data_IF_114605174068
#
_entry.id   IF_114605174068
#
_cell.length_a   1.000
_cell.length_b   1.000
_cell.length_c   1.000
_cell.angle_alpha   90.00
_cell.angle_beta   90.00
_cell.angle_gamma   90.00
#
_symmetry.space_group_name_H-M   'P 1'
#
loop_
_entity.id
_entity.type
_entity.pdbx_description
1 polymer ?
#
# COMPACT_ATOMS: atom_id res chain seq x y z
N UNK A 1 -30.97 58.54 11.91
CA UNK A 1 -30.74 57.64 10.82
C UNK A 1 -29.32 57.05 11.11
N UNK A 2 -29.15 56.00 11.69
CA UNK A 2 -27.80 55.78 11.99
C UNK A 2 -27.53 54.59 10.89
N UNK A 3 -26.10 54.56 9.92
CA UNK A 3 -26.18 53.60 8.80
C UNK A 3 -25.12 52.84 9.43
N UNK A 4 -25.23 51.40 10.02
CA UNK A 4 -24.25 50.28 10.41
C UNK A 4 -23.50 50.08 9.16
N UNK A 5 -22.32 50.39 8.98
CA UNK A 5 -21.24 49.58 8.17
C UNK A 5 -21.18 48.11 8.18
N UNK A 6 -21.08 47.43 7.48
CA UNK A 6 -20.66 46.13 7.16
C UNK A 6 -19.60 46.22 6.86
N UNK A 7 -18.55 45.96 7.91
CA UNK A 7 -16.89 45.79 7.86
C UNK A 7 -16.74 44.24 6.48
N UNK A 8 -16.54 43.88 6.00
CA UNK A 8 -16.58 42.48 5.51
C UNK A 8 -15.01 42.07 5.87
N UNK A 9 -15.16 41.08 6.86
CA UNK A 9 -13.86 40.55 7.01
C UNK A 9 -13.26 39.36 6.17
N UNK A 10 -12.20 40.13 5.42
CA UNK A 10 -11.24 39.14 4.46
C UNK A 10 -10.85 38.09 4.96
N UNK A 11 -10.95 36.97 4.55
CA UNK A 11 -10.45 35.58 4.72
C UNK A 11 -8.75 35.59 3.86
N UNK A 12 -7.90 35.73 4.54
CA UNK A 12 -6.62 35.21 4.85
C UNK A 12 -6.32 34.37 4.02
N UNK A 13 -6.69 34.00 2.52
CA UNK A 13 -5.48 32.83 2.16
C UNK A 13 -4.93 32.51 2.86
N UNK A 14 -4.42 30.95 3.48
CA UNK A 14 -3.07 30.83 3.80
C UNK A 14 -2.75 29.75 2.57
N UNK A 15 -1.78 30.97 2.08
CA UNK A 15 -0.72 30.17 1.07
C UNK A 15 0.02 29.17 1.25
N UNK A 16 -0.31 28.16 1.03
CA UNK A 16 -0.01 26.43 1.11
C UNK A 16 1.61 26.86 0.39
N UNK A 17 2.20 27.17 1.25
CA UNK A 17 3.86 26.40 0.96
C UNK A 17 3.65 25.60 0.59
N UNK A 18 4.10 25.24 -1.16
CA UNK A 18 4.77 24.43 -1.79
C UNK A 18 6.22 23.83 -1.44
N UNK A 19 6.23 22.50 -0.95
CA UNK A 19 7.12 21.67 -0.31
C UNK A 19 8.44 21.99 -1.47
N UNK A 20 9.26 22.93 -0.78
CA UNK A 20 10.55 23.63 -1.25
C UNK A 20 11.46 22.27 -1.35
N UNK A 21 11.07 21.26 -2.12
CA UNK A 21 12.68 20.32 -1.56
C UNK A 21 12.41 18.93 -2.89
N UNK A 22 12.77 18.71 -4.29
CA UNK A 22 12.18 17.68 -4.75
C UNK A 22 12.24 16.34 -3.60
N UNK A 23 11.28 15.69 -3.60
CA UNK A 23 11.93 14.32 -2.57
C UNK A 23 13.23 13.44 -3.03
N UNK A 24 14.31 13.19 -2.44
CA UNK A 24 15.25 12.61 -2.50
C UNK A 24 14.89 10.79 -2.38
N UNK A 25 14.76 10.31 -4.21
CA UNK A 25 14.63 9.14 -4.25
C UNK A 25 15.62 8.70 -3.52
N UNK A 26 15.48 7.73 -2.41
CA UNK A 26 16.84 7.15 -1.80
C UNK A 26 17.53 6.05 -2.76
N UNK A 27 18.37 4.98 -1.95
CA UNK A 27 18.44 3.81 -2.88
C UNK A 27 17.94 2.75 -3.35
N UNK A 28 17.51 2.01 -4.61
CA UNK A 28 16.90 1.04 -4.61
C UNK A 28 17.35 0.00 -3.97
N UNK A 29 16.23 -0.63 -3.48
CA UNK A 29 16.43 -2.23 -2.50
C UNK A 29 15.52 -3.04 -3.74
N UNK A 30 16.67 -4.20 -3.40
CA UNK A 30 16.55 -5.54 -4.65
C UNK A 30 16.00 -6.27 -3.84
N UNK A 31 15.03 -7.22 -3.99
CA UNK A 31 14.54 -8.62 -3.56
C UNK A 31 14.47 -9.22 -4.39
N UNK A 32 13.35 -10.54 -4.46
CA UNK A 32 13.40 -11.41 -4.96
C UNK A 32 12.23 -11.59 -5.65
N UNK A 33 10.95 -10.84 -4.64
CA UNK A 33 9.44 -10.99 -4.82
C UNK A 33 8.86 -10.13 -4.55
N UNK A 34 9.10 -8.77 -4.27
CA UNK A 34 8.36 -7.32 -4.15
C UNK A 34 9.00 -6.51 -5.14
N UNK A 35 8.14 -5.52 -5.48
CA UNK A 35 8.33 -4.26 -6.26
C UNK A 35 7.51 -3.17 -5.67
N UNK A 36 7.60 -1.70 -5.71
CA UNK A 36 7.04 -0.97 -4.96
C UNK A 36 8.07 0.32 -4.55
N UNK A 37 7.40 0.77 -3.55
CA UNK A 37 8.39 1.82 -2.79
C UNK A 37 8.00 1.99 -1.50
N UNK A 38 8.98 2.30 -0.48
CA UNK A 38 9.34 2.18 0.28
C UNK A 38 9.40 3.69 0.81
N UNK A 39 8.58 4.87 2.03
CA UNK A 39 9.42 5.20 2.93
C UNK A 39 10.08 4.94 4.47
N UNK A 40 10.91 5.61 4.78
CA UNK A 40 11.87 5.51 5.74
C UNK A 40 12.12 6.75 6.75
N UNK A 41 12.96 6.45 7.53
CA UNK A 41 13.53 7.38 8.78
C UNK A 41 12.57 8.26 9.43
N UNK A 42 11.66 7.70 9.53
CA UNK A 42 10.07 8.46 10.44
C UNK A 42 9.69 7.61 10.88
N UNK A 43 8.64 7.56 12.00
CA UNK A 43 7.76 6.68 12.83
C UNK A 43 6.65 7.17 12.10
N UNK A 44 5.90 6.53 11.21
CA UNK A 44 4.71 6.29 10.35
C UNK A 44 3.32 5.79 11.19
N UNK A 45 2.27 6.86 11.42
CA UNK A 45 1.21 6.02 11.50
C UNK A 45 -0.17 5.77 10.90
N UNK A 46 -0.34 6.39 9.55
CA UNK A 46 -0.88 6.24 8.82
C UNK A 46 -0.14 6.36 7.13
N UNK A 47 -1.00 5.29 6.51
CA UNK A 47 -0.63 5.12 5.26
C UNK A 47 -2.23 4.71 4.54
N UNK A 48 -2.44 5.67 3.34
CA UNK A 48 -3.25 4.95 2.53
C UNK A 48 -3.11 5.53 0.71
N UNK A 49 -3.55 4.18 -0.13
CA UNK A 49 -3.80 4.42 -1.21
C UNK A 49 -4.72 3.67 -1.89
N UNK A 50 -5.46 4.11 -3.26
CA UNK A 50 -6.12 3.14 -4.04
C UNK A 50 -5.41 2.31 -4.67
N UNK A 51 -5.88 0.84 -4.49
CA UNK A 51 -4.94 0.07 -5.80
C UNK A 51 -6.15 -0.16 -6.72
N UNK A 52 -5.20 -0.60 -7.90
CA UNK A 52 -6.38 -1.01 -8.97
C UNK A 52 -5.94 -2.66 -9.17
N UNK A 53 -7.02 -3.51 -9.11
CA UNK A 53 -7.24 -4.57 -9.16
C UNK A 53 -6.72 -4.96 -10.31
N UNK A 54 -5.51 -6.38 -10.63
CA UNK A 54 -5.11 -6.59 -11.46
C UNK A 54 -5.85 -6.90 -12.70
N UNK A 55 -5.25 -6.87 -13.94
CA UNK A 55 -5.25 -7.56 -15.04
C UNK A 55 -4.54 -8.54 -15.41
N UNK A 56 -4.70 -10.12 -14.36
CA UNK A 56 -3.65 -11.12 -14.57
C UNK A 56 -4.30 -12.32 -14.98
N UNK A 57 -3.71 -12.92 -16.08
CA UNK A 57 -4.16 -14.38 -16.36
C UNK A 57 -3.03 -15.27 -15.21
N UNK A 58 -3.86 -16.03 -14.16
CA UNK A 58 -3.03 -17.03 -13.37
C UNK A 58 -2.78 -18.18 -14.04
N UNK A 59 -2.04 -18.30 -15.23
CA UNK A 59 -1.89 -18.88 -16.00
C UNK A 59 -0.23 -19.71 -15.59
N UNK A 60 0.16 -19.04 -14.68
CA UNK A 60 1.55 -19.54 -13.84
C UNK A 60 1.80 -19.64 -12.52
N UNK A 61 0.84 -20.30 -12.05
CA UNK A 61 0.84 -20.71 -10.02
C UNK A 61 1.51 -19.24 -9.21
N UNK A 62 0.87 -18.35 -9.95
CA UNK A 62 2.10 -16.69 -9.23
C UNK A 62 0.61 -16.21 -9.04
N UNK A 63 0.70 -15.50 -7.37
CA UNK A 63 -0.47 -14.99 -7.14
C UNK A 63 -0.06 -13.49 -6.12
N UNK A 64 -0.01 -12.11 -7.40
CA UNK A 64 0.29 -11.52 -6.34
C UNK A 64 -0.87 -11.07 -5.26
N UNK A 65 0.04 -10.53 -4.43
CA UNK A 65 -0.45 -9.80 -3.54
C UNK A 65 -0.58 -8.17 -3.31
N UNK A 66 -1.18 -6.93 -3.83
CA UNK A 66 -0.79 -5.84 -3.66
C UNK A 66 -1.32 -5.41 -2.46
N UNK A 67 -0.53 -4.61 -1.55
CA UNK A 67 -1.04 -4.11 -0.51
C UNK A 67 0.18 -2.43 -0.15
N UNK A 68 -0.96 -2.01 0.78
CA UNK A 68 -0.15 -0.60 1.76
C UNK A 68 0.47 -1.54 3.02
N UNK A 69 1.46 -0.90 3.84
CA UNK A 69 1.77 -1.48 4.66
C UNK A 69 2.62 -0.38 5.95
N UNK A 70 2.77 -0.40 6.79
CA UNK A 70 3.71 0.07 7.88
C UNK A 70 4.32 -1.58 9.18
N UNK A 71 5.22 -0.78 9.16
CA UNK A 71 6.95 -2.26 9.64
C UNK A 71 7.18 -1.46 10.23
N UNK A 72 7.87 -2.75 10.87
CA UNK A 72 9.10 -2.14 12.15
C UNK A 72 10.64 -2.99 11.66
N UNK A 73 10.46 -2.83 10.27
CA UNK A 73 11.43 -3.72 9.29
C UNK A 73 11.16 -3.54 7.57
N UNK A 74 12.77 -2.80 7.11
CA UNK A 74 12.44 -2.61 5.71
C UNK A 74 11.68 -4.44 4.74
N UNK A 75 11.08 -3.67 3.70
CA UNK A 75 11.04 -4.73 2.62
C UNK A 75 9.33 -5.81 3.41
N UNK A 76 8.86 -4.73 4.37
CA UNK A 76 8.11 -5.97 5.03
C UNK A 76 8.47 -6.76 6.32
N UNK A 77 9.83 -6.83 6.29
CA UNK A 77 10.53 -7.89 7.26
C UNK A 77 10.43 -6.93 8.57
N UNK A 78 11.06 -7.92 10.00
CA UNK A 78 10.78 -7.21 11.03
C UNK A 78 9.79 -8.36 11.63
N UNK A 79 10.04 -7.96 13.26
CA UNK A 79 8.81 -8.87 14.27
C UNK A 79 6.85 -8.31 14.31
N UNK A 80 6.79 -6.90 13.30
CA UNK A 80 6.01 -6.60 13.45
C UNK A 80 5.51 -5.48 12.12
N UNK A 81 4.42 -6.21 11.41
CA UNK A 81 3.86 -5.15 9.77
C UNK A 81 2.53 -5.30 10.72
N UNK A 82 1.73 -4.63 9.23
CA UNK A 82 0.25 -4.75 9.43
C UNK A 82 0.19 -4.26 7.36
N UNK A 83 -0.84 -4.87 7.16
CA UNK A 83 -1.42 -4.68 5.52
C UNK A 83 -2.46 -4.89 5.38
N UNK A 84 -2.53 -4.05 4.37
CA UNK A 84 -3.84 -3.86 3.69
C UNK A 84 -4.04 -4.15 1.99
N UNK A 85 -4.73 -4.56 1.49
CA UNK A 85 -4.78 -4.97 -0.38
C UNK A 85 -5.93 -5.92 -0.59
N UNK A 86 -4.92 -5.92 -1.75
CA UNK A 86 -5.47 -7.20 -2.76
C UNK A 86 -5.15 -8.63 -2.92
N UNK A 87 -5.96 -9.65 -3.09
CA UNK A 87 -5.54 -10.79 -2.62
C UNK A 87 -6.01 -11.56 -3.87
N UNK A 88 -5.31 -13.18 -4.75
CA UNK A 88 -6.69 -13.71 -5.12
C UNK A 88 -7.15 -14.26 -4.25
N UNK A 89 -8.52 -15.38 -4.58
CA UNK A 89 -9.53 -15.41 -3.49
C UNK A 89 -8.55 -16.95 -3.80
N UNK A 90 -7.57 -17.42 -4.26
CA UNK A 90 -6.72 -19.01 -4.48
C UNK A 90 -5.60 -18.34 -3.08
N UNK A 91 -5.07 -17.27 -2.74
CA UNK A 91 -4.88 -17.45 -1.29
C UNK A 91 -5.54 -16.86 -0.27
N UNK A 92 -6.32 -16.52 -0.74
CA UNK A 92 -6.92 -16.18 0.68
C UNK A 92 -8.14 -17.83 0.87
N UNK A 93 -8.56 -18.76 0.29
CA UNK A 93 -8.86 -19.98 0.06
C UNK A 93 -7.48 -20.53 1.47
N UNK A 94 -5.93 -20.48 1.32
CA UNK A 94 -5.23 -21.19 2.18
C UNK A 94 -4.90 -21.04 3.37
N UNK A 95 -6.41 -19.88 3.38
CA UNK A 95 -6.57 -18.90 4.71
C UNK A 95 -7.63 -19.21 5.20
N UNK A 96 -8.32 -20.32 4.38
CA UNK A 96 -9.54 -20.59 5.53
C UNK A 96 -11.08 -19.97 4.68
N UNK A 97 -10.61 -19.08 3.52
CA UNK A 97 -11.87 -18.27 2.84
C UNK A 97 -12.22 -18.90 1.80
N UNK A 98 -13.58 -20.31 2.15
CA UNK A 98 -13.82 -21.03 1.22
C UNK A 98 -14.53 -20.47 0.24
N UNK A 99 -15.39 -19.44 0.83
CA UNK A 99 -16.60 -18.86 0.05
C UNK A 99 -15.99 -17.87 -1.19
N UNK A 100 -14.51 -17.53 -0.85
CA UNK A 100 -14.18 -16.45 -2.70
C UNK A 100 -13.96 -17.82 -3.97
N UNK A 101 -14.78 -17.61 -5.04
CA UNK A 101 -14.18 -18.10 -5.77
C UNK A 101 -12.83 -18.38 -6.67
N UNK A 102 -12.57 -19.23 -6.85
CA UNK A 102 -11.48 -19.75 -7.64
C UNK A 102 -11.03 -18.57 -9.28
N UNK A 103 -10.09 -17.80 -9.31
CA UNK A 103 -9.86 -17.21 -10.40
C UNK A 103 -10.29 -15.95 -10.05
N UNK A 104 -10.79 -15.34 -8.71
CA UNK A 104 -11.51 -13.91 -8.26
C UNK A 104 -10.41 -13.23 -7.28
N UNK A 105 -10.68 -12.07 -7.38
CA UNK A 105 -9.94 -10.83 -6.83
C UNK A 105 -10.83 -10.65 -5.14
N UNK A 106 -9.96 -10.63 -4.23
CA UNK A 106 -10.74 -10.00 -2.59
C UNK A 106 -10.04 -9.22 -2.38
N UNK A 107 -10.03 -8.03 -1.03
CA UNK A 107 -9.89 -7.36 -0.55
C UNK A 107 -9.05 -8.13 0.63
N UNK A 108 -7.82 -7.91 1.34
CA UNK A 108 -7.82 -8.51 2.67
C UNK A 108 -6.90 -7.67 3.56
N UNK A 109 -7.13 -7.28 5.11
CA UNK A 109 -6.29 -6.98 5.84
C UNK A 109 -5.26 -7.97 7.08
N UNK A 110 -4.12 -7.36 7.45
CA UNK A 110 -3.08 -8.61 7.74
C UNK A 110 -2.43 -7.82 8.62
N UNK A 111 -2.29 -8.48 10.24
CA UNK A 111 -1.56 -8.26 11.23
C UNK A 111 -0.46 -9.10 11.83
N UNK A 112 0.67 -8.53 11.87
CA UNK A 112 1.44 -9.66 12.79
C UNK A 112 2.64 -8.72 13.57
N UNK A 113 2.30 -9.83 14.47
CA UNK A 113 3.45 -9.68 15.07
C UNK A 113 4.57 -10.32 15.99
N UNK A 114 5.50 -10.22 16.21
CA UNK A 114 6.25 -12.23 16.67
C UNK A 114 6.59 -11.77 18.13
N UNK A 115 6.91 -9.91 18.33
CA UNK A 115 7.77 -9.41 20.03
C UNK A 115 6.98 -10.22 20.64
N UNK A 116 5.28 -10.41 20.68
CA UNK A 116 4.74 -11.00 21.86
C UNK A 116 5.15 -12.29 22.25
N UNK A 117 4.91 -13.01 23.73
CA UNK A 117 5.18 -13.93 24.32
C UNK A 117 4.28 -15.59 23.75
N UNK A 118 4.02 -15.41 22.14
CA UNK A 118 3.62 -15.67 20.77
C UNK A 118 3.36 -15.02 20.05
N UNK A 119 3.78 -15.43 18.57
CA UNK A 119 3.58 -15.10 17.57
C UNK A 119 2.19 -14.93 17.04
N UNK A 120 1.09 -13.66 16.99
CA UNK A 120 0.01 -12.70 16.69
C UNK A 120 0.02 -13.06 15.29
N UNK A 121 -0.69 -13.69 14.65
CA UNK A 121 -0.92 -13.30 13.19
C UNK A 121 -2.56 -13.18 13.19
N UNK A 122 -3.10 -12.46 12.27
CA UNK A 122 -4.21 -12.30 12.02
C UNK A 122 -4.38 -11.89 10.50
N UNK A 123 -5.34 -12.64 9.80
CA UNK A 123 -5.38 -12.43 8.47
C UNK A 123 -6.96 -12.54 8.08
N UNK A 124 -7.55 -12.00 7.31
CA UNK A 124 -8.81 -11.18 6.97
C UNK A 124 -9.52 -10.87 5.82
N UNK A 125 -10.09 -11.96 4.86
CA UNK A 125 -10.69 -11.70 3.46
C UNK A 125 -12.17 -10.63 3.87
N UNK A 126 -11.98 -9.49 3.68
CA UNK A 126 -13.26 -8.39 3.87
C UNK A 126 -13.99 -8.37 2.49
N UNK A 127 -13.76 -8.50 1.42
CA UNK A 127 -14.75 -7.72 0.15
C UNK A 127 -14.31 -9.31 -0.78
N UNK A 128 -15.42 -10.19 -0.97
CA UNK A 128 -15.25 -11.01 -2.20
C UNK A 128 -15.56 -10.36 -3.61
N UNK A 129 -15.45 -10.54 -4.60
CA UNK A 129 -16.26 -9.95 -5.81
C UNK A 129 -15.73 -8.66 -6.05
N UNK A 130 -14.35 -8.26 -5.82
CA UNK A 130 -13.30 -7.09 -6.49
C UNK A 130 -13.65 -7.61 -8.37
N UNK A 131 -13.58 -7.09 -9.03
CA UNK A 131 -13.45 -7.15 -10.56
C UNK A 131 -12.01 -6.37 -10.93
N UNK A 132 -11.32 -7.07 -11.87
CA UNK A 132 -10.19 -6.01 -12.84
C UNK A 132 -10.90 -5.03 -13.25
N UNK A 133 -9.79 -3.98 -12.82
CA UNK A 133 -9.95 -2.80 -12.94
C UNK A 133 -10.99 -2.32 -12.10
N UNK A 134 -11.22 -2.53 -11.39
CA UNK A 134 -11.26 -1.64 -10.16
C UNK A 134 -10.56 -1.17 -9.01
N UNK A 135 -10.94 0.04 -8.92
CA UNK A 135 -10.35 0.91 -8.04
C UNK A 135 -10.54 0.65 -6.51
N UNK A 136 -9.73 0.09 -5.54
CA UNK A 136 -10.40 0.05 -4.09
C UNK A 136 -9.05 0.89 -3.47
N UNK A 137 -9.50 1.66 -2.69
CA UNK A 137 -9.29 2.19 -1.63
C UNK A 137 -9.12 1.57 0.00
N UNK A 138 -7.94 1.73 0.24
CA UNK A 138 -7.26 1.29 1.20
C UNK A 138 -6.54 1.82 2.45
N UNK A 139 -6.57 2.25 3.56
CA UNK A 139 -5.55 2.97 4.47
C UNK A 139 -5.50 2.31 5.93
N UNK A 140 -4.07 2.40 6.42
CA UNK A 140 -4.10 1.67 7.87
C UNK A 140 -3.73 2.83 8.69
N UNK A 141 -4.64 3.36 9.72
CA UNK A 141 -3.99 4.00 10.96
C UNK A 141 -4.02 3.58 12.09
N UNK A 142 -2.76 4.13 12.89
CA UNK A 142 -2.42 3.72 14.23
C UNK A 142 -2.77 4.83 15.03
N UNK A 143 -3.73 4.65 16.48
CA UNK A 143 -4.13 5.34 17.10
C UNK A 143 -3.64 5.06 18.28
N UNK A 144 -2.34 5.88 18.90
CA UNK A 144 -1.66 5.31 20.23
C UNK A 144 -2.69 5.73 21.10
N UNK A 145 -3.43 6.69 21.50
CA UNK A 145 -4.11 6.70 22.22
C UNK A 145 -4.95 5.31 22.83
N UNK A 146 -5.51 4.58 21.88
CA UNK A 146 -6.30 3.54 22.03
C UNK A 146 -4.95 2.17 22.07
N UNK A 147 -4.06 2.32 21.89
CA UNK A 147 -3.15 1.16 21.23
C UNK A 147 -3.82 0.32 20.26
N UNK A 148 -4.81 0.57 19.25
CA UNK A 148 -5.37 0.43 17.99
C UNK A 148 -4.95 0.13 16.75
N UNK A 149 -4.87 -0.56 16.14
CA UNK A 149 -4.51 -0.31 14.74
C UNK A 149 -6.24 -0.74 13.75
N UNK A 150 -6.50 0.56 12.91
CA UNK A 150 -7.62 0.82 12.08
C UNK A 150 -7.64 0.47 10.66
N UNK A 151 -7.93 -0.64 9.93
CA UNK A 151 -8.10 -0.55 8.91
C UNK A 151 -9.21 0.16 8.37
N UNK A 152 -9.22 0.81 7.16
CA UNK A 152 -10.99 0.99 5.96
C UNK A 152 -10.34 0.88 4.81
N UNK A 153 -11.80 -0.09 4.21
CA UNK A 153 -11.80 -0.65 2.82
C UNK A 153 -12.61 -0.50 2.30
N UNK A 154 -12.41 0.46 1.05
CA UNK A 154 -13.61 0.92 0.64
C UNK A 154 -13.47 0.29 -0.99
N UNK A 155 -14.42 0.10 -1.24
CA UNK A 155 -14.76 -0.57 -3.06
C UNK A 155 -15.15 0.04 -3.78
N UNK A 156 -15.22 -0.04 -5.11
CA UNK A 156 -16.18 0.97 -6.00
C UNK A 156 -17.23 1.31 -5.28
N UNK A 157 -18.07 2.27 -5.70
CA UNK A 157 -18.91 2.75 -5.06
C UNK A 157 -20.28 1.28 -5.55
N UNK A 158 -19.95 0.44 -6.46
CA UNK A 158 -20.91 -0.42 -6.84
C UNK A 158 -20.85 -1.78 -6.68
N UNK A 159 -20.10 -1.98 -5.49
CA UNK A 159 -19.08 -3.49 -4.95
C UNK A 159 -19.65 -3.15 -4.01
N UNK A 160 -19.91 -2.50 -2.43
CA UNK A 160 -20.66 -2.93 -1.60
C UNK A 160 -20.46 -1.40 -0.88
N UNK A 161 -20.61 -1.35 0.22
CA UNK A 161 -20.10 -0.28 1.61
C UNK A 161 -18.69 -0.40 2.13
N UNK A 162 -18.43 0.68 2.34
CA UNK A 162 -16.95 0.74 2.94
C UNK A 162 -16.59 -0.16 4.31
N UNK A 163 -15.64 -0.71 4.35
CA UNK A 163 -15.24 -1.59 5.92
C UNK A 163 -14.53 -1.46 6.64
N UNK A 164 -14.78 -1.51 8.21
CA UNK A 164 -14.11 -1.07 8.75
C UNK A 164 -13.60 -2.15 9.72
N UNK A 165 -12.03 -2.29 9.83
CA UNK A 165 -11.67 -3.45 10.53
C UNK A 165 -10.65 -2.79 12.03
N UNK A 166 -10.31 -3.43 13.29
CA UNK A 166 -9.89 -3.40 14.05
C UNK A 166 -9.05 -3.96 14.85
N UNK A 167 -8.20 -3.83 15.14
CA UNK A 167 -7.13 -4.39 16.15
C UNK A 167 -6.33 -4.39 17.13
N UNK A 168 -5.49 -4.72 18.11
CA UNK A 168 -4.83 -4.27 19.09
C UNK A 168 -2.98 -3.89 18.24
N UNK A 169 -2.33 -3.10 18.69
CA UNK A 169 -1.08 -2.40 18.39
C UNK A 169 -0.05 -3.00 18.69
N UNK A 170 -0.89 -3.27 20.00
CA UNK A 170 0.56 -3.75 21.13
C UNK A 170 2.12 -3.07 21.44
N UNK A 171 1.34 -1.77 21.29
CA UNK A 171 2.56 -0.94 21.46
C UNK A 171 3.25 -0.49 19.99
N UNK A 172 2.95 -1.18 19.03
CA UNK A 172 3.85 -1.02 17.44
C UNK A 172 4.23 0.44 17.32
N UNK A 173 5.90 -0.36 16.58
CA UNK A 173 5.95 1.38 16.00
C UNK A 173 6.26 1.02 14.99
N UNK A 174 6.41 1.83 13.56
CA UNK A 174 6.58 1.46 12.44
C UNK A 174 7.11 2.35 11.70
N UNK A 175 8.71 2.63 11.50
CA UNK A 175 9.65 3.30 11.00
C UNK A 175 9.98 2.95 9.37
N UNK A 176 8.61 1.67 8.74
CA UNK A 176 8.94 2.03 7.43
C UNK A 176 7.52 2.00 6.96
N UNK A 177 7.32 2.78 6.17
CA UNK A 177 5.76 2.89 5.53
C UNK A 177 5.92 2.26 4.07
N UNK A 178 5.13 0.88 3.44
CA UNK A 178 4.96 1.15 1.87
C UNK A 178 4.03 0.73 1.04
N UNK A 179 3.78 0.84 -0.14
CA UNK A 179 2.90 0.27 -1.29
C UNK A 179 3.65 -0.76 -2.03
N UNK A 180 3.07 -1.71 -2.42
CA UNK A 180 4.36 -2.85 -3.31
C UNK A 180 3.48 -4.12 -3.27
N UNK A 181 3.85 -4.50 -4.85
CA UNK A 181 3.25 -5.84 -5.05
C UNK A 181 3.92 -6.65 -4.15
N UNK A 182 3.80 -8.18 -3.90
CA UNK A 182 4.48 -9.07 -3.55
C UNK A 182 4.29 -10.42 -4.67
N UNK A 183 4.90 -11.06 -5.04
CA UNK A 183 4.74 -12.49 -5.56
C UNK A 183 4.83 -14.22 -4.85
N UNK A 184 3.70 -14.17 -4.77
CA UNK A 184 3.35 -15.21 -3.99
C UNK A 184 3.03 -16.74 -4.37
N UNK A 185 3.77 -18.24 -4.19
CA UNK A 185 2.50 -18.98 -4.47
C UNK A 185 0.92 -19.25 -3.71
N UNK A 186 0.04 -20.13 -3.88
CA UNK A 186 -0.99 -20.52 -3.58
C UNK A 186 -1.11 -20.58 -2.49
N UNK A 187 -0.18 -20.05 -1.65
CA UNK A 187 -0.49 -20.29 -0.17
C UNK A 187 -0.12 -19.04 0.65
N UNK A 188 -0.01 -17.60 0.03
CA UNK A 188 0.72 -16.54 -0.10
C UNK A 188 2.08 -16.57 0.28
N UNK A 189 3.11 -17.16 0.18
CA UNK A 189 4.63 -17.33 0.46
C UNK A 189 4.70 -16.73 -0.37
N UNK A 190 5.87 -15.78 -0.30
CA UNK A 190 6.77 -15.23 -1.55
C UNK A 190 7.58 -15.96 -1.94
N UNK A 191 7.89 -16.07 -3.38
CA UNK A 191 8.39 -16.47 -4.36
C UNK A 191 9.42 -16.04 -4.54
N UNK A 192 10.48 -16.32 -5.60
CA UNK A 192 10.84 -15.72 -6.19
C UNK A 192 10.09 -15.43 -7.99
N UNK A 193 10.35 -14.18 -8.31
CA UNK A 193 9.71 -13.73 -9.49
C UNK A 193 10.00 -14.63 -10.60
N UNK A 194 9.12 -15.35 -11.26
CA UNK A 194 9.57 -16.53 -12.03
C UNK A 194 10.33 -15.80 -13.25
N UNK A 195 10.61 -16.83 -14.37
CA UNK A 195 10.85 -16.57 -15.80
C UNK A 195 9.75 -15.74 -16.66
N UNK A 196 8.73 -16.30 -16.29
CA UNK A 196 7.71 -16.27 -17.79
C UNK A 196 6.28 -15.45 -17.04
N UNK A 197 6.51 -14.21 -17.00
CA UNK A 197 5.65 -13.40 -16.25
C UNK A 197 5.12 -12.66 -17.55
N UNK A 198 4.49 -13.33 -18.51
CA UNK A 198 3.88 -12.91 -19.90
C UNK A 198 3.02 -11.93 -19.09
N UNK A 199 1.73 -12.03 -18.56
CA UNK A 199 1.23 -11.66 -18.36
C UNK A 199 0.57 -10.28 -17.01
N UNK A 200 1.59 -10.43 -16.19
CA UNK A 200 1.84 -8.89 -15.52
C UNK A 200 1.18 -7.58 -16.31
N UNK A 201 0.05 -7.08 -16.18
CA UNK A 201 -0.35 -6.13 -16.71
C UNK A 201 -0.09 -4.85 -15.61
N UNK A 202 -0.24 -3.66 -15.38
CA UNK A 202 0.00 -2.49 -14.48
C UNK A 202 -0.97 -2.64 -13.62
N UNK A 203 0.04 -3.11 -12.49
CA UNK A 203 -1.00 -2.53 -10.92
C UNK A 203 -0.60 -1.17 -11.07
N UNK A 204 -1.46 -0.55 -10.41
CA UNK A 204 -1.78 0.81 -9.69
C UNK A 204 -1.85 1.25 -8.41
N UNK A 205 -1.26 2.08 -8.07
CA UNK A 205 -1.30 2.68 -6.89
C UNK A 205 -1.37 4.20 -6.83
N UNK A 206 -2.57 4.06 -6.81
CA UNK A 206 -3.00 6.00 -6.53
C UNK A 206 -3.43 6.91 -5.67
N UNK A 207 -3.37 7.75 -5.24
CA UNK A 207 -3.80 8.82 -4.27
C UNK A 207 -2.91 8.40 -3.23
N UNK A 208 -1.83 8.00 -3.10
CA UNK A 208 -0.89 8.03 -1.91
C UNK A 208 -1.08 9.06 -1.05
N UNK A 209 -1.17 8.30 0.23
CA UNK A 209 -0.95 9.46 1.45
C UNK A 209 -0.07 8.92 2.41
N UNK A 210 0.62 9.70 2.66
CA UNK A 210 1.35 9.04 4.38
C UNK A 210 1.25 10.14 5.44
N UNK A 211 1.44 9.82 6.85
CA UNK A 211 1.60 10.42 7.89
C UNK A 211 2.63 10.09 9.07
N UNK A 212 3.48 10.79 9.44
CA UNK A 212 4.22 10.16 10.30
C UNK A 212 3.62 10.40 11.80
N UNK A 213 4.09 10.04 12.91
CA UNK A 213 3.40 9.90 14.32
C UNK A 213 3.70 11.23 14.69
N UNK A 214 4.52 12.69 14.27
CA UNK A 214 4.29 13.67 14.57
C UNK A 214 3.32 14.58 13.64
N UNK A 215 3.04 13.97 12.28
CA UNK A 215 1.51 14.70 11.73
C UNK A 215 2.12 15.02 11.00
N UNK A 216 3.48 15.20 10.06
CA UNK A 216 3.82 15.60 8.92
C UNK A 216 3.23 14.73 7.92
N UNK A 217 3.23 15.24 6.95
CA UNK A 217 1.66 14.48 5.50
C UNK A 217 2.75 14.65 4.42
N UNK A 218 2.45 13.74 3.64
CA UNK A 218 2.88 13.78 2.09
C UNK A 218 2.37 12.65 1.41
N UNK A 219 2.94 12.15 0.16
CA UNK A 219 2.06 11.06 -0.58
C UNK A 219 3.49 10.15 -0.21
N UNK A 220 3.85 9.33 -1.34
CA UNK A 220 4.83 8.51 -1.31
C UNK A 220 6.01 9.22 -0.97
N UNK A 221 6.36 10.53 -1.54
CA UNK A 221 7.39 11.28 -1.18
C UNK A 221 6.61 12.47 -0.10
N UNK A 222 7.69 12.79 0.84
CA UNK A 222 7.56 13.61 2.18
C UNK A 222 8.52 13.95 2.81
N UNK A 223 8.77 14.32 3.91
CA UNK A 223 9.70 15.10 4.46
C UNK A 223 10.39 13.70 5.06
N UNK A 224 10.87 12.53 4.54
CA UNK A 224 11.38 10.92 4.71
C UNK A 224 12.12 10.89 3.51
N UNK A 225 13.23 9.62 3.90
CA UNK A 225 13.66 8.82 2.66
C UNK A 225 12.72 7.91 2.01
N UNK A 226 12.47 8.12 0.35
CA UNK A 226 11.49 6.79 0.04
C UNK A 226 12.88 6.60 -0.65
N UNK A 227 12.84 5.01 -1.16
CA UNK A 227 12.64 4.10 -1.96
C UNK A 227 12.45 3.25 -2.71
N UNK A 228 12.99 3.02 -3.86
CA UNK A 228 12.64 2.13 -4.99
C UNK A 228 12.89 0.93 -4.61
N UNK A 229 11.83 -0.44 -4.39
CA UNK A 229 11.42 -2.03 -4.77
C UNK A 229 11.93 -2.31 -5.73
N UNK A 230 12.64 -3.08 -6.16
CA UNK A 230 12.58 -3.94 -7.70
C UNK A 230 13.15 -5.37 -7.20
N UNK A 231 11.74 -5.95 -7.68
CA UNK A 231 12.09 -7.27 -7.80
C UNK A 231 13.17 -8.15 -8.93
N UNK A 232 14.25 -8.63 -7.91
CA UNK A 232 15.36 -9.17 -9.07
C UNK A 232 15.46 -10.57 -9.64
N UNK A 233 15.83 -11.38 -10.26
CA UNK A 233 16.62 -12.19 -10.14
C UNK A 233 17.40 -13.11 -9.41
N UNK A 234 16.74 -14.28 -9.26
CA UNK A 234 17.85 -15.07 -8.42
C UNK A 234 19.03 -16.27 -9.10
N UNK A 235 19.21 -15.65 -10.66
CA UNK A 235 19.41 -16.57 -10.87
C UNK A 235 18.88 -17.45 -12.07
N UNK A 236 19.38 -18.22 -12.71
CA UNK A 236 19.18 -18.83 -14.40
C UNK A 236 17.43 -18.44 -14.40
N UNK A 237 16.89 -18.56 -15.74
CA UNK A 237 18.32 -17.96 -16.76
C UNK A 237 18.56 -16.24 -16.90
N UNK A 238 18.52 -15.38 -16.23
CA UNK A 238 19.10 -14.53 -16.15
C UNK A 238 19.62 -14.41 -15.21
N UNK A 239 20.90 -13.52 -15.42
CA UNK A 239 21.99 -13.62 -14.04
C UNK A 239 21.41 -12.60 -12.92
N UNK A 240 21.84 -13.00 -11.74
CA UNK A 240 21.81 -13.06 -10.46
C UNK A 240 21.33 -11.22 -10.43
N UNK A 241 20.27 -10.50 -10.14
CA UNK A 241 20.74 -9.11 -9.53
C UNK A 241 19.77 -8.37 -10.95
N UNK A 242 18.87 -9.32 -11.92
CA UNK A 242 18.94 -8.67 -13.00
C UNK A 242 17.11 -8.27 -12.97
N UNK A 243 17.07 -7.11 -12.81
CA UNK A 243 15.66 -6.33 -12.69
C UNK A 243 14.21 -7.49 -13.52
N UNK A 244 13.60 -7.47 -12.92
CA UNK A 244 12.84 -8.63 -13.45
C UNK A 244 11.26 -7.71 -13.48
N UNK A 245 10.91 -6.65 -12.11
CA UNK A 245 9.63 -6.27 -12.00
C UNK A 245 10.70 -4.54 -11.56
N UNK A 246 9.92 -3.99 -11.59
CA UNK A 246 9.72 -2.70 -10.94
C UNK A 246 8.92 -1.92 -11.11
N UNK A 247 8.46 -1.01 -10.25
CA UNK A 247 8.07 0.36 -10.13
C UNK A 247 8.24 1.16 -11.36
N UNK A 248 7.11 1.88 -11.83
CA UNK A 248 7.75 3.26 -12.56
C UNK A 248 8.19 4.28 -11.70
N UNK A 249 8.56 5.64 -12.44
CA UNK A 249 8.44 6.62 -11.92
C UNK A 249 7.05 7.26 -10.93
N UNK A 250 7.49 7.63 -10.23
CA UNK A 250 6.01 8.31 -9.26
C UNK A 250 5.64 9.62 -9.74
N UNK A 251 4.35 9.79 -10.47
CA UNK A 251 3.76 11.00 -10.85
C UNK A 251 2.56 10.88 -10.16
N UNK A 252 1.59 12.49 -10.67
CA UNK A 252 0.94 12.59 -9.79
C UNK A 252 -0.75 12.20 -10.67
N UNK A 253 -1.83 11.62 -10.11
CA UNK A 253 -2.90 11.15 -10.33
C UNK A 253 -3.73 12.61 -11.08
N UNK A 254 -3.58 13.85 -10.12
CA UNK A 254 -4.51 14.61 -10.16
C UNK A 254 -5.64 14.68 -9.56
N UNK A 255 -5.54 13.89 -8.69
CA UNK A 255 -6.78 13.30 -7.59
C UNK A 255 -6.60 13.68 -6.38
N UNK A 256 -7.34 13.54 -5.21
CA UNK A 256 -7.17 14.24 -4.13
C UNK A 256 -8.66 14.03 -3.75
N UNK A 257 -8.59 13.37 -2.53
CA UNK A 257 -9.32 13.23 -1.86
C UNK A 257 -10.33 14.43 -1.14
N UNK A 258 -9.51 15.41 -1.09
CA UNK A 258 -10.32 16.83 -0.78
C UNK A 258 -9.53 17.73 -1.34
N UNK A 259 -9.64 17.76 -2.60
CA UNK A 259 -9.40 18.89 -3.78
C UNK A 259 -7.81 19.45 -4.08
N UNK A 260 -6.99 18.97 -3.13
CA UNK A 260 -5.66 19.29 -3.25
C UNK A 260 -4.83 18.26 -3.66
N UNK A 261 -4.44 18.32 -5.41
CA UNK A 261 -3.76 17.66 -5.91
C UNK A 261 -2.27 17.78 -5.28
N UNK A 262 -1.70 16.25 -4.73
CA UNK A 262 -0.54 15.83 -3.99
C UNK A 262 0.25 15.42 -5.34
N UNK A 263 1.54 15.74 -5.33
CA UNK A 263 2.96 15.32 -6.11
C UNK A 263 3.38 13.87 -5.95
N UNK A 264 3.49 13.04 -6.79
CA UNK A 264 4.20 12.01 -6.52
C UNK A 264 3.52 10.90 -5.71
N UNK A 265 1.96 11.20 -5.93
CA UNK A 265 1.00 9.91 -5.36
C UNK A 265 0.57 8.79 -5.72
N UNK A 266 1.01 9.17 -7.36
CA UNK A 266 0.86 7.26 -8.01
C UNK A 266 2.37 6.94 -8.89
N UNK A 267 2.44 5.27 -8.93
CA UNK A 267 2.68 4.42 -9.42
C UNK A 267 2.46 3.39 -9.89
N UNK A 268 2.90 2.71 -11.01
CA UNK A 268 2.49 1.53 -11.57
C UNK A 268 3.94 0.46 -11.52
N UNK A 269 3.32 -0.80 -11.23
CA UNK A 269 4.09 -1.88 -11.23
C UNK A 269 4.25 -2.92 -11.88
N UNK A 270 5.15 -3.37 -13.22
CA UNK A 270 5.56 -3.93 -14.23
C UNK A 270 6.64 -4.55 -14.70
N UNK A 271 5.80 -5.84 -15.21
CA UNK A 271 7.47 -6.84 -15.10
C UNK A 271 8.43 -6.14 -16.94
N UNK A 272 9.13 -6.40 -17.05
CA UNK A 272 10.67 -5.57 -18.05
C UNK A 272 11.02 -7.14 -18.47
#
# INVERSE_FOLDING_TARGET
MSTLGLAAAGAANAAVSSPSRPATIGTTLSTTSQAGYEASGRDFRYISSTLTVPDTDFLTEIYPQEYIQLSNGSLGGGDQYVRAGIESCTVAQSFGYSSCPTGDWTSFVEAFNNSLSGPYFSHYSLLSGVSQGDGVNFSIYYNESGNELHFVVTPPSTSGPTQYYKTQAYGAIFPYASAQDDFTDSTGTPIPVPFFLHAFRINQFLQGAITTEHGLRGSFVGPWTTSQIDATSNGLPYPSGTVRVSPSNLWSDGLSANGAVRPYDAFGVWAR
#
